data_IF_529166348762
#
_entry.id   IF_529166348762
#
_cell.length_a   1.000
_cell.length_b   1.000
_cell.length_c   1.000
_cell.angle_alpha   90.00
_cell.angle_beta   90.00
_cell.angle_gamma   90.00
#
_symmetry.space_group_name_H-M   'P 1'
#
loop_
_entity.id
_entity.type
_entity.pdbx_description
1 polymer ?
#
# COMPACT_ATOMS: atom_id res chain seq x y z
N UNK A 1 -18.58 -2.61 5.12
CA UNK A 1 -17.03 -2.00 4.92
C UNK A 1 -16.74 -0.43 5.94
N UNK A 2 -15.87 -0.70 6.68
CA UNK A 2 -16.23 0.04 8.12
C UNK A 2 -15.22 1.01 8.19
N UNK A 3 -14.33 1.59 6.66
CA UNK A 3 -13.41 2.12 6.08
C UNK A 3 -13.33 3.11 5.59
N UNK A 4 -14.71 3.77 5.45
CA UNK A 4 -15.06 5.02 4.43
C UNK A 4 -16.17 5.76 5.04
N UNK A 5 -16.49 5.41 6.51
CA UNK A 5 -17.71 6.21 7.39
C UNK A 5 -17.06 7.12 8.06
N UNK A 6 -15.58 7.09 8.30
CA UNK A 6 -14.72 7.69 8.99
C UNK A 6 -14.85 9.22 8.85
N UNK A 7 -14.92 10.29 9.48
CA UNK A 7 -14.29 11.46 9.20
C UNK A 7 -13.04 11.52 8.24
N UNK A 8 -12.74 12.45 7.33
CA UNK A 8 -11.84 12.74 6.13
C UNK A 8 -10.53 12.54 6.86
N UNK A 9 -10.01 12.97 8.40
CA UNK A 9 -8.69 13.13 8.51
C UNK A 9 -8.52 11.56 9.21
N UNK A 10 -9.11 10.88 9.71
CA UNK A 10 -9.32 9.46 10.02
C UNK A 10 -9.04 8.52 8.81
N UNK A 11 -10.12 8.77 7.89
CA UNK A 11 -9.55 7.69 6.53
C UNK A 11 -8.08 8.37 5.74
N UNK A 12 -7.99 9.65 5.62
CA UNK A 12 -6.63 9.82 4.98
C UNK A 12 -5.66 8.61 5.76
N UNK A 13 -5.81 9.20 7.36
CA UNK A 13 -4.70 8.25 8.22
C UNK A 13 -4.29 7.06 7.38
N UNK A 14 -5.83 5.96 7.52
CA UNK A 14 -5.76 4.63 7.02
C UNK A 14 -5.50 4.33 5.92
N UNK A 15 -5.23 5.49 5.35
CA UNK A 15 -4.84 5.71 3.55
C UNK A 15 -2.86 5.49 3.48
N UNK A 16 -2.82 6.64 4.45
CA UNK A 16 -1.22 6.60 4.54
C UNK A 16 -0.42 5.50 4.29
N UNK A 17 -0.42 4.57 5.06
CA UNK A 17 0.46 3.33 4.67
C UNK A 17 0.55 2.35 3.30
N UNK A 18 -0.55 2.94 2.54
CA UNK A 18 -0.93 1.76 1.19
C UNK A 18 0.16 2.45 0.27
N UNK A 19 0.70 3.81 0.42
CA UNK A 19 1.36 4.53 -0.18
C UNK A 19 1.88 5.82 0.25
N UNK A 20 2.99 6.54 0.51
CA UNK A 20 3.31 8.05 0.74
C UNK A 20 3.11 8.98 -0.45
N UNK A 21 1.85 8.98 -1.17
CA UNK A 21 1.66 9.93 -1.50
C UNK A 21 -0.06 10.81 -1.12
N UNK A 22 0.09 11.87 -0.50
CA UNK A 22 -0.90 12.41 0.34
C UNK A 22 -1.86 12.82 -0.66
N UNK A 23 -1.84 13.24 -1.88
CA UNK A 23 -2.82 13.62 -2.69
C UNK A 23 -3.53 12.09 -3.13
N UNK A 24 -3.07 10.65 -3.43
CA UNK A 24 -3.99 10.06 -3.78
C UNK A 24 -5.01 9.30 -2.65
N UNK A 25 -4.37 9.64 -1.24
CA UNK A 25 -5.51 9.41 0.05
C UNK A 25 -6.45 10.50 -0.16
N UNK A 26 -6.32 11.81 -0.40
CA UNK A 26 -6.91 12.86 -0.38
C UNK A 26 -7.90 12.43 -1.37
N UNK A 27 -7.46 12.44 -2.79
CA UNK A 27 -8.45 11.98 -4.30
C UNK A 27 -9.65 10.68 -3.35
N UNK A 28 -9.08 9.70 -2.54
CA UNK A 28 -9.69 8.49 -2.34
C UNK A 28 -10.83 9.24 -1.37
N UNK A 29 -10.36 9.90 -0.60
CA UNK A 29 -11.42 10.75 0.79
C UNK A 29 -12.72 11.39 -0.09
N UNK A 30 -12.30 11.84 -0.69
CA UNK A 30 -12.90 13.52 -1.60
C UNK A 30 -14.08 12.24 -2.60
N UNK A 31 -13.65 10.73 -2.83
CA UNK A 31 -14.40 10.20 -4.06
C UNK A 31 -15.38 9.24 -3.73
N UNK A 32 -15.63 9.28 -1.97
CA UNK A 32 -17.06 8.90 -1.08
C UNK A 32 -18.31 9.13 -2.02
N UNK A 33 -19.12 8.85 -1.50
CA UNK A 33 -19.40 7.20 -1.17
C UNK A 33 -18.81 6.13 -2.09
N UNK A 34 -18.54 5.29 -2.07
CA UNK A 34 -17.94 4.08 -2.64
C UNK A 34 -19.74 2.59 -2.30
N UNK A 35 -19.84 2.52 -3.64
CA UNK A 35 -20.84 1.19 -3.23
C UNK A 35 -20.62 0.26 -2.74
N UNK A 36 -19.22 -0.28 -2.77
CA UNK A 36 -18.56 -1.55 -2.91
C UNK A 36 -17.07 -1.70 -2.59
N UNK A 37 -16.56 -2.62 -2.07
CA UNK A 37 -14.90 -2.63 -2.39
C UNK A 37 -14.22 -2.47 -3.67
N UNK A 38 -14.89 -3.10 -4.83
CA UNK A 38 -14.28 -3.34 -5.95
C UNK A 38 -14.95 -1.74 -6.64
N UNK A 39 -15.69 -0.91 -6.11
CA UNK A 39 -15.60 0.46 -6.47
C UNK A 39 -14.38 1.21 -5.85
N UNK A 40 -14.21 0.71 -4.70
CA UNK A 40 -12.92 1.79 -4.19
C UNK A 40 -11.58 0.70 -5.06
N UNK A 41 -11.34 -0.07 -5.38
CA UNK A 41 -10.60 -0.59 -5.63
C UNK A 41 -9.83 -0.01 -6.90
N UNK A 42 -11.16 -0.05 -7.92
CA UNK A 42 -10.72 0.60 -9.26
C UNK A 42 -10.87 2.49 -9.23
N UNK A 43 -11.34 2.95 -8.43
CA UNK A 43 -11.10 4.57 -8.19
C UNK A 43 -9.80 4.20 -7.39
N UNK A 44 -9.06 3.92 -6.56
CA UNK A 44 -7.43 3.49 -6.40
C UNK A 44 -6.19 3.49 -7.06
N UNK A 45 -7.01 2.56 -8.31
CA UNK A 45 -6.35 1.98 -9.17
C UNK A 45 -5.99 3.27 -10.29
N UNK A 46 -7.36 4.01 -10.66
CA UNK A 46 -7.43 5.08 -11.83
C UNK A 46 -6.96 6.20 -11.08
N UNK A 47 -6.77 6.87 -10.00
CA UNK A 47 -5.95 7.81 -9.19
C UNK A 47 -4.27 7.25 -9.23
N UNK A 48 -4.05 6.10 -9.09
CA UNK A 48 -2.39 5.61 -9.15
C UNK A 48 -2.19 5.66 -10.85
N UNK A 49 -3.36 5.44 -11.56
CA UNK A 49 -2.57 5.85 -13.10
C UNK A 49 -1.64 7.10 -13.61
N UNK A 50 -2.79 8.26 -13.14
CA UNK A 50 -2.34 9.62 -12.86
C UNK A 50 -0.97 10.22 -12.57
N UNK A 51 -0.72 9.46 -11.94
CA UNK A 51 1.02 9.48 -11.14
C UNK A 51 2.18 9.98 -12.29
N UNK A 52 2.77 11.02 -12.02
CA UNK A 52 4.06 11.38 -13.30
C UNK A 52 4.89 10.68 -12.30
N UNK A 53 6.15 10.93 -12.96
CA UNK A 53 7.45 11.06 -12.27
C UNK A 53 7.50 11.06 -10.98
N UNK A 54 7.53 12.71 -10.44
CA UNK A 54 7.77 12.98 -9.10
C UNK A 54 6.77 12.06 -7.84
N UNK A 55 5.65 11.96 -8.35
CA UNK A 55 4.32 10.88 -7.45
C UNK A 55 5.14 9.45 -7.41
N UNK A 56 6.00 8.80 -8.30
CA UNK A 56 6.64 7.78 -8.60
C UNK A 56 7.58 7.75 -7.73
N UNK A 57 8.87 8.69 -7.46
CA UNK A 57 10.29 9.18 -6.83
C UNK A 57 9.54 9.46 -5.32
N UNK A 58 8.30 9.81 -4.98
CA UNK A 58 7.93 9.82 -3.95
C UNK A 58 7.14 8.54 -3.19
N UNK A 59 6.59 7.86 -3.93
CA UNK A 59 6.28 6.63 -3.23
C UNK A 59 7.59 5.60 -3.37
N UNK A 60 8.18 5.97 -4.10
CA UNK A 60 9.84 4.52 -4.44
C UNK A 60 10.10 5.02 -3.02
N UNK A 61 10.55 6.46 -2.65
CA UNK A 61 11.62 6.85 -1.86
C UNK A 61 10.83 6.55 -0.24
N UNK A 62 10.10 6.74 -0.23
CA UNK A 62 8.73 6.02 1.27
C UNK A 62 9.18 4.68 1.34
N UNK A 63 9.58 3.76 0.62
CA UNK A 63 9.51 2.76 0.90
C UNK A 63 10.67 1.70 1.13
N UNK A 64 11.39 1.29 1.90
CA UNK A 64 12.88 0.38 2.41
C UNK A 64 13.24 -0.15 1.22
N UNK A 65 14.83 -0.45 0.68
CA UNK A 65 15.27 -1.00 -0.36
C UNK A 65 14.72 -2.73 0.05
N UNK A 66 14.26 -3.54 -0.68
CA UNK A 66 14.51 -4.73 -0.39
C UNK A 66 15.68 -5.45 0.54
N UNK A 67 15.23 -6.04 1.76
CA UNK A 67 16.92 -5.96 2.41
C UNK A 67 16.65 -5.06 3.66
N UNK A 68 16.26 -3.89 3.76
CA UNK A 68 16.90 -2.97 4.71
C UNK A 68 15.64 -2.98 5.92
N UNK A 69 16.01 -3.26 6.96
CA UNK A 69 15.25 -3.50 7.94
C UNK A 69 14.89 -1.99 8.47
N UNK A 70 13.42 -1.64 8.42
CA UNK A 70 13.80 -0.04 9.44
C UNK A 70 13.38 -0.53 10.45
N UNK A 71 14.02 0.68 11.43
CA UNK A 71 13.66 0.82 12.79
C UNK A 71 12.04 0.45 13.17
N UNK A 72 11.72 0.16 14.25
CA UNK A 72 10.45 -0.71 14.34
C UNK A 72 9.30 0.91 14.66
N UNK A 73 9.80 1.27 14.87
CA UNK A 73 8.73 3.02 15.32
C UNK A 73 8.29 3.58 14.03
N UNK A 74 8.73 3.02 12.79
CA UNK A 74 7.71 3.70 11.73
C UNK A 74 6.40 2.64 11.45
N UNK A 75 5.47 3.71 10.78
CA UNK A 75 4.05 2.84 10.72
C UNK A 75 4.40 1.97 9.54
N UNK A 76 5.25 2.03 8.18
CA UNK A 76 5.71 1.33 7.42
C UNK A 76 6.01 -0.05 8.21
N UNK A 77 6.54 -0.13 9.06
CA UNK A 77 7.77 -1.66 9.34
C UNK A 77 6.75 -2.79 9.65
N UNK A 78 5.40 -2.78 9.41
CA UNK A 78 4.61 -4.21 9.95
C UNK A 78 4.52 -4.75 8.47
N UNK A 79 3.70 -4.12 7.45
CA UNK A 79 3.75 -3.95 6.44
C UNK A 79 4.72 -4.64 5.78
N UNK A 80 5.59 -4.05 6.19
CA UNK A 80 6.96 -4.09 5.13
C UNK A 80 7.72 -5.24 5.20
N UNK A 81 7.70 -5.68 6.45
CA UNK A 81 8.27 -7.18 7.13
C UNK A 81 7.55 -8.32 6.92
N UNK A 82 5.82 -8.08 6.23
CA UNK A 82 5.08 -9.61 5.53
C UNK A 82 5.39 -9.23 4.45
N UNK A 83 5.32 -8.14 3.54
CA UNK A 83 5.85 -8.92 2.44
C UNK A 83 6.98 -9.20 1.99
N UNK A 84 8.24 -8.78 2.83
CA UNK A 84 9.48 -9.16 2.73
C UNK A 84 9.91 -10.51 3.60
N UNK A 85 9.08 -11.24 3.80
CA UNK A 85 9.09 -12.82 4.56
C UNK A 85 9.35 -13.89 3.38
N UNK A 86 10.76 -14.52 4.19
CA UNK A 86 11.05 -15.44 3.36
C UNK A 86 10.45 -16.37 2.48
N UNK A 87 10.83 -16.24 0.98
CA UNK A 87 10.39 -17.00 0.13
C UNK A 87 11.30 -18.49 0.30
N UNK A 88 10.43 -19.18 1.53
CA UNK A 88 11.37 -20.67 1.47
C UNK A 88 10.33 -21.44 0.54
N UNK A 89 11.33 -21.32 -1.13
CA UNK A 89 11.24 -22.09 -2.01
C UNK A 89 11.70 -23.92 -1.39
N UNK A 90 10.65 -24.56 -0.86
CA UNK A 90 10.94 -25.97 -0.59
C UNK A 90 11.23 -26.87 -1.73
N UNK A 91 12.36 -26.56 -2.44
CA UNK A 91 12.85 -27.34 -3.89
C UNK A 91 12.85 -28.54 -3.12
N UNK A 92 11.27 -29.36 -3.42
CA UNK A 92 10.98 -31.09 -3.82
C UNK A 92 12.22 -31.45 -4.10
N UNK A 93 13.37 -32.15 -3.46
CA UNK A 93 13.84 -32.61 -4.99
C UNK A 93 13.44 -34.26 -4.92
N UNK A 94 12.83 -34.89 -5.84
CA UNK A 94 12.44 -35.96 -6.19
C UNK A 94 13.32 -36.90 -6.17
N UNK A 95 13.61 -37.86 -5.76
CA UNK A 95 14.14 -39.09 -6.47
C UNK A 95 14.85 -39.58 -7.96
N UNK A 96 15.43 -39.43 -8.09
CA UNK A 96 15.28 -40.23 -9.79
C UNK A 96 15.26 -41.76 -9.65
N UNK A 97 14.45 -42.16 -10.75
CA UNK A 97 14.43 -43.61 -11.03
C UNK A 97 14.26 -44.64 -10.08
#
# INVERSE_FOLDING_TARGET
MRTLTLDDEAARGLLQPCVAIPAWATALVQGRPYPDRTALLAAAKEAAQRWGEAELDRALSAHPRIGEKLPEERPHAALSRHEQGPSTMKMRLLPGR
#
